data_IF_735956927441
#
_entry.id   IF_735956927441
#
_cell.length_a   1.000
_cell.length_b   1.000
_cell.length_c   1.000
_cell.angle_alpha   90.00
_cell.angle_beta   90.00
_cell.angle_gamma   90.00
#
_symmetry.space_group_name_H-M   'P 1'
#
loop_
_entity.id
_entity.type
_entity.pdbx_description
1 polymer ?
#
# COMPACT_ATOMS: atom_id res chain seq x y z
N UNK A 1 2.52 -24.55 30.26
CA UNK A 1 2.65 -24.93 28.94
C UNK A 1 1.42 -23.80 28.46
N UNK A 2 2.16 -23.35 27.06
CA UNK A 2 1.75 -22.91 26.13
C UNK A 2 1.20 -23.23 25.13
N UNK A 3 0.02 -23.20 24.44
CA UNK A 3 -0.57 -23.85 24.04
C UNK A 3 -0.38 -24.42 22.53
N UNK A 4 -0.21 -24.80 21.16
CA UNK A 4 -0.24 -24.97 19.85
C UNK A 4 -1.43 -24.46 18.97
N UNK A 5 -0.69 -23.52 17.94
CA UNK A 5 -1.84 -23.46 17.01
C UNK A 5 -3.03 -24.11 16.40
N UNK A 6 -2.83 -25.69 16.84
CA UNK A 6 -2.98 -26.90 16.44
C UNK A 6 -4.53 -26.81 17.29
N UNK A 7 -4.44 -26.64 18.49
CA UNK A 7 -5.41 -26.49 19.81
C UNK A 7 -6.42 -25.18 19.40
N UNK A 8 -6.07 -24.16 18.52
CA UNK A 8 -7.11 -23.25 18.39
C UNK A 8 -8.16 -23.77 16.90
N UNK A 9 -7.33 -24.59 16.46
CA UNK A 9 -8.22 -25.24 14.68
C UNK A 9 -9.13 -25.84 15.34
N UNK A 10 -8.76 -27.03 16.10
CA UNK A 10 -9.39 -27.93 16.82
C UNK A 10 -10.55 -27.68 17.98
N UNK A 11 -10.18 -26.51 19.09
CA UNK A 11 -11.33 -26.40 19.38
C UNK A 11 -12.33 -25.35 18.88
N UNK A 12 -11.72 -24.58 17.81
CA UNK A 12 -12.70 -23.98 16.86
C UNK A 12 -13.52 -24.57 15.83
N UNK A 13 -13.10 -26.11 15.67
CA UNK A 13 -13.69 -26.47 14.36
C UNK A 13 -13.46 -25.86 12.71
N UNK A 14 -12.26 -24.94 13.10
CA UNK A 14 -12.24 -24.52 11.71
C UNK A 14 -10.52 -24.46 11.27
N UNK A 15 -10.61 -24.90 9.51
CA UNK A 15 -9.14 -24.75 9.22
C UNK A 15 -8.45 -23.36 8.50
N UNK A 16 -7.17 -23.65 8.63
CA UNK A 16 -6.12 -22.70 8.67
C UNK A 16 -6.67 -21.36 7.64
N UNK A 17 -7.19 -22.05 6.38
CA UNK A 17 -7.90 -20.73 5.60
C UNK A 17 -8.86 -19.63 5.89
N UNK A 18 -9.70 -20.71 7.00
CA UNK A 18 -10.63 -19.33 7.65
C UNK A 18 -10.31 -18.68 8.78
N UNK A 19 -8.87 -18.37 9.37
CA UNK A 19 -8.57 -18.05 10.35
C UNK A 19 -8.03 -16.58 9.39
N UNK A 20 -8.05 -15.59 10.01
CA UNK A 20 -7.31 -14.30 9.43
C UNK A 20 -6.12 -14.15 10.97
N UNK A 21 -5.07 -14.36 10.49
CA UNK A 21 -4.39 -14.07 11.79
C UNK A 21 -3.98 -12.52 12.03
N UNK A 22 -4.08 -11.38 12.86
CA UNK A 22 -3.13 -10.30 12.85
C UNK A 22 -2.59 -10.02 13.45
N UNK A 23 -0.78 -9.52 13.51
CA UNK A 23 0.25 -9.39 13.99
C UNK A 23 1.00 -7.99 13.77
N UNK A 24 1.61 -8.04 14.30
CA UNK A 24 2.95 -6.94 14.12
C UNK A 24 4.36 -7.54 13.40
N UNK A 25 4.55 -8.84 13.92
CA UNK A 25 5.68 -9.37 13.96
C UNK A 25 6.00 -10.32 13.06
N UNK A 26 6.86 -9.59 11.67
CA UNK A 26 6.50 -10.34 10.35
C UNK A 26 7.12 -12.21 10.51
N UNK A 27 8.19 -12.30 11.52
CA UNK A 27 8.89 -14.06 11.56
C UNK A 27 8.17 -14.66 12.21
N UNK A 28 7.02 -13.91 13.61
CA UNK A 28 6.60 -14.86 15.09
C UNK A 28 4.99 -14.99 14.47
N UNK A 29 4.80 -13.89 13.44
CA UNK A 29 2.95 -13.88 13.57
C UNK A 29 2.73 -14.00 12.10
N UNK A 30 3.48 -13.38 11.27
CA UNK A 30 3.16 -14.32 9.66
C UNK A 30 3.71 -14.85 9.22
N UNK A 31 5.13 -15.39 9.08
CA UNK A 31 6.04 -16.08 8.36
C UNK A 31 5.88 -17.19 8.98
N UNK A 32 5.67 -17.40 10.38
CA UNK A 32 5.05 -19.07 11.18
C UNK A 32 3.90 -19.29 10.80
N UNK A 33 2.68 -18.24 11.20
CA UNK A 33 1.24 -18.95 11.02
C UNK A 33 1.26 -19.41 8.99
N UNK A 34 1.55 -18.44 8.21
CA UNK A 34 1.54 -18.56 6.75
C UNK A 34 1.95 -20.46 6.32
N UNK A 35 3.34 -20.01 6.80
CA UNK A 35 4.45 -21.46 6.28
C UNK A 35 3.80 -22.81 6.99
N UNK A 36 3.27 -23.13 8.29
CA UNK A 36 3.01 -24.17 9.14
C UNK A 36 1.43 -24.45 9.22
N UNK A 37 0.77 -23.29 9.10
CA UNK A 37 -0.77 -23.71 9.19
C UNK A 37 -1.67 -23.03 8.30
N UNK A 38 -1.04 -22.36 7.16
CA UNK A 38 -2.01 -21.90 5.62
C UNK A 38 -2.90 -20.93 6.38
N UNK A 39 -2.32 -19.99 7.41
CA UNK A 39 -3.76 -19.19 8.07
C UNK A 39 -3.66 -17.69 7.13
N UNK A 40 -4.76 -17.01 6.73
CA UNK A 40 -4.47 -16.06 6.12
C UNK A 40 -3.82 -14.89 7.23
N UNK A 41 -3.22 -14.00 6.79
CA UNK A 41 -2.38 -12.88 7.51
C UNK A 41 -2.28 -11.58 7.45
N UNK A 42 -2.71 -10.92 8.53
CA UNK A 42 -2.57 -9.25 8.45
C UNK A 42 -1.48 -8.63 9.06
N UNK A 43 -0.64 -8.04 7.99
CA UNK A 43 0.86 -7.18 9.55
C UNK A 43 0.20 -6.14 9.32
N UNK A 44 0.26 -5.67 10.34
CA UNK A 44 0.27 -4.24 11.26
C UNK A 44 1.11 -3.83 11.28
N UNK A 45 1.89 -2.67 10.65
CA UNK A 45 3.10 -1.84 9.83
C UNK A 45 2.96 -0.61 10.87
N UNK A 46 3.35 -0.15 11.90
CA UNK A 46 2.65 1.04 12.36
C UNK A 46 3.63 2.45 11.64
N UNK A 47 4.60 2.35 11.41
CA UNK A 47 6.09 2.81 10.40
C UNK A 47 5.08 3.53 9.28
N UNK A 48 3.65 3.02 8.40
CA UNK A 48 3.56 2.57 7.15
C UNK A 48 2.92 4.26 7.30
N UNK A 49 2.04 4.58 8.16
CA UNK A 49 1.40 5.82 8.68
C UNK A 49 2.12 6.99 7.81
N UNK A 50 3.46 6.72 8.45
CA UNK A 50 4.08 8.00 8.33
C UNK A 50 5.45 7.67 6.36
N UNK A 51 5.76 6.74 6.41
CA UNK A 51 5.86 5.68 5.26
C UNK A 51 5.27 6.66 3.75
N UNK A 52 3.60 6.03 3.91
CA UNK A 52 2.99 7.03 3.08
C UNK A 52 3.05 8.20 2.95
N UNK A 53 3.13 9.07 4.58
CA UNK A 53 2.86 10.68 3.84
C UNK A 53 4.75 11.08 3.57
N UNK A 54 5.53 10.73 3.56
CA UNK A 54 6.83 11.07 3.07
C UNK A 54 6.64 10.48 1.22
N UNK A 55 6.39 9.79 1.05
CA UNK A 55 6.31 9.25 0.17
C UNK A 55 5.03 9.61 -0.79
N UNK A 56 4.27 10.07 -0.39
CA UNK A 56 3.28 11.28 -1.04
C UNK A 56 4.11 12.64 -1.54
N UNK A 57 4.79 12.96 -0.33
CA UNK A 57 5.20 14.40 -0.46
C UNK A 57 6.70 14.48 -1.12
N UNK A 58 7.31 13.38 -1.54
CA UNK A 58 8.58 13.23 -2.10
C UNK A 58 8.87 12.09 -3.37
N UNK A 59 7.34 12.41 -4.11
CA UNK A 59 7.32 11.39 -4.93
C UNK A 59 8.13 11.97 -6.60
N UNK A 60 8.39 13.27 -6.43
CA UNK A 60 9.35 13.75 -7.71
C UNK A 60 10.94 13.25 -7.07
N UNK A 61 11.24 13.01 -6.12
CA UNK A 61 12.67 12.71 -6.21
C UNK A 61 12.28 10.91 -6.63
N UNK A 62 11.41 9.73 -6.38
CA UNK A 62 11.40 8.78 -7.00
C UNK A 62 10.95 9.00 -8.36
N UNK A 63 10.15 9.66 -8.95
CA UNK A 63 10.06 10.10 -10.45
C UNK A 63 11.59 10.49 -11.09
N UNK A 64 12.21 11.17 -10.21
CA UNK A 64 13.76 11.47 -11.13
C UNK A 64 14.38 10.13 -11.01
N UNK A 65 14.48 9.68 -10.07
CA UNK A 65 15.22 8.39 -10.04
C UNK A 65 15.07 7.18 -11.24
N UNK A 66 13.58 7.03 -11.29
CA UNK A 66 13.11 5.98 -12.10
C UNK A 66 13.55 6.88 -13.65
N UNK A 67 13.58 8.09 -13.91
CA UNK A 67 14.02 8.70 -14.94
C UNK A 67 15.05 8.42 -15.32
N UNK A 68 16.09 8.35 -14.23
CA UNK A 68 17.64 8.43 -14.25
C UNK A 68 17.74 6.46 -14.56
N UNK A 69 16.94 5.84 -14.21
CA UNK A 69 17.37 4.55 -14.30
C UNK A 69 16.72 4.09 -16.19
N UNK A 70 15.62 4.69 -16.43
CA UNK A 70 15.32 4.40 -17.74
C UNK A 70 16.16 4.95 -18.63
N UNK A 71 17.01 6.31 -18.38
CA UNK A 71 18.06 6.97 -19.64
C UNK A 71 19.29 5.88 -19.61
N UNK A 72 19.43 5.38 -18.03
CA UNK A 72 20.91 4.30 -18.50
C UNK A 72 20.44 3.33 -19.33
N UNK A 73 19.04 2.36 -19.14
CA UNK A 73 18.75 1.13 -19.94
C UNK A 73 18.84 2.17 -21.25
N UNK A 74 18.34 3.59 -22.25
CA UNK A 74 18.16 3.57 -23.47
C UNK A 74 19.99 3.64 -23.87
N UNK A 75 20.79 4.37 -22.97
CA UNK A 75 21.78 4.41 -23.56
C UNK A 75 22.40 2.87 -24.00
N UNK A 76 22.34 1.84 -22.92
CA UNK A 76 22.48 0.62 -23.64
C UNK A 76 21.87 -0.51 -24.03
N UNK A 77 20.82 0.37 -24.62
CA UNK A 77 19.97 -0.49 -25.30
C UNK A 77 20.23 -0.93 -26.92
N UNK A 78 21.10 -0.26 -27.88
CA UNK A 78 21.58 -0.58 -29.07
C UNK A 78 23.16 -1.02 -28.96
N UNK A 79 23.27 -1.19 -27.83
CA UNK A 79 25.06 -2.15 -27.35
C UNK A 79 24.66 -3.42 -27.56
N UNK A 80 25.51 -4.14 -28.64
CA UNK A 80 25.12 -5.61 -29.00
C UNK A 80 26.79 -5.87 -28.59
N UNK A 81 26.59 -7.58 -28.32
CA UNK A 81 27.79 -8.16 -28.69
C UNK A 81 29.33 -7.56 -29.29
N UNK A 82 29.25 -7.14 -30.27
CA UNK A 82 30.09 -6.63 -31.17
C UNK A 82 30.80 -5.22 -31.20
N UNK A 83 29.96 -4.53 -30.03
CA UNK A 83 30.23 -3.10 -30.67
C UNK A 83 31.48 -3.04 -29.29
N UNK A 84 32.31 -1.71 -30.05
CA UNK A 84 33.53 -1.67 -28.59
C UNK A 84 33.13 -0.44 -27.97
N UNK A 85 32.10 0.27 -28.42
CA UNK A 85 31.49 1.63 -27.68
C UNK A 85 31.19 1.55 -25.77
N UNK A 86 31.71 2.24 -24.79
CA UNK A 86 31.36 2.38 -23.56
C UNK A 86 31.00 3.47 -23.49
N UNK A 87 29.75 3.74 -23.11
CA UNK A 87 29.22 5.09 -22.74
C UNK A 87 29.57 5.77 -21.40
N UNK A 88 30.20 6.62 -21.47
CA UNK A 88 30.66 6.82 -19.88
C UNK A 88 29.30 7.61 -19.21
N UNK A 89 29.15 6.51 -18.32
CA UNK A 89 27.96 6.22 -17.32
C UNK A 89 27.85 6.94 -15.95
N UNK A 90 29.26 7.58 -15.80
CA UNK A 90 29.60 8.16 -14.61
C UNK A 90 28.98 9.49 -13.90
N UNK A 91 28.52 10.36 -14.68
CA UNK A 91 27.76 11.16 -14.56
C UNK A 91 26.14 10.91 -13.68
N UNK A 92 25.42 9.43 -14.73
CA UNK A 92 24.70 9.83 -14.38
C UNK A 92 24.26 8.69 -12.83
N UNK A 93 25.31 7.78 -12.90
CA UNK A 93 25.59 6.88 -11.90
C UNK A 93 25.36 8.13 -10.64
N UNK A 94 26.60 8.62 -10.66
CA UNK A 94 26.85 10.20 -9.13
C UNK A 94 25.18 10.83 -9.20
N UNK A 95 24.61 10.93 -10.39
CA UNK A 95 23.22 11.56 -9.87
C UNK A 95 22.32 10.67 -9.50
N UNK A 96 22.22 9.16 -9.63
CA UNK A 96 21.44 8.27 -9.31
C UNK A 96 21.47 7.94 -7.44
N UNK A 97 23.46 8.03 -6.95
CA UNK A 97 23.25 8.25 -5.93
C UNK A 97 22.67 9.05 -5.27
N UNK A 98 23.64 10.61 -5.78
CA UNK A 98 22.73 12.02 -4.91
C UNK A 98 21.09 11.43 -4.68
N UNK A 99 20.33 11.15 -5.86
CA UNK A 99 18.62 11.51 -5.70
C UNK A 99 18.42 10.45 -4.39
N UNK A 100 19.02 8.75 -4.77
CA UNK A 100 19.13 7.89 -3.96
C UNK A 100 18.92 8.46 -2.27
N UNK A 101 20.11 9.13 -2.39
CA UNK A 101 20.55 9.02 -0.54
C UNK A 101 19.69 11.23 -0.51
N UNK A 102 19.35 11.99 -1.11
CA UNK A 102 18.34 12.66 -0.51
C UNK A 102 16.85 12.09 -0.35
N UNK A 103 16.30 10.97 -1.14
CA UNK A 103 15.14 10.18 -0.97
C UNK A 103 15.30 10.00 0.15
N UNK A 104 16.39 9.00 0.89
CA UNK A 104 16.45 7.90 2.17
C UNK A 104 16.43 8.94 3.15
N UNK A 105 17.17 10.54 3.07
CA UNK A 105 17.30 10.93 4.31
C UNK A 105 15.80 11.51 4.33
N UNK A 106 14.84 11.40 3.67
CA UNK A 106 13.61 12.31 4.05
C UNK A 106 13.03 11.06 4.92
N UNK A 107 13.09 10.25 4.54
CA UNK A 107 12.84 9.70 6.09
C UNK A 107 13.66 8.85 7.30
N UNK A 108 14.45 9.01 6.97
CA UNK A 108 15.35 8.95 8.58
C UNK A 108 17.10 8.91 8.30
N UNK A 109 17.47 8.52 8.83
CA UNK A 109 19.56 8.09 8.61
C UNK A 109 19.63 6.57 7.62
N UNK A 110 18.46 6.06 8.58
CA UNK A 110 18.68 4.51 8.10
C UNK A 110 17.60 4.32 6.58
N UNK A 111 16.74 5.78 6.23
CA UNK A 111 16.02 5.82 4.57
C UNK A 111 15.09 5.01 5.25
N UNK A 112 13.74 4.06 4.30
CA UNK A 112 12.62 3.95 4.47
C UNK A 112 12.76 2.96 4.49
N UNK A 113 11.30 1.63 5.63
CA UNK A 113 11.94 0.73 5.49
C UNK A 113 10.97 -0.43 4.61
N UNK A 114 11.08 0.28 4.08
CA UNK A 114 10.69 -0.51 2.24
C UNK A 114 11.69 -0.41 1.20
N UNK A 115 12.30 0.61 1.03
CA UNK A 115 13.44 0.67 -0.12
C UNK A 115 14.55 1.48 0.19
N UNK A 116 15.34 1.23 -0.16
CA UNK A 116 16.63 2.17 -0.41
C UNK A 116 16.45 2.77 -2.36
N UNK A 117 16.71 3.33 -2.42
CA UNK A 117 16.21 4.26 -3.59
C UNK A 117 15.01 3.32 -4.69
N UNK A 118 15.91 2.83 -6.02
CA UNK A 118 14.88 2.04 -6.70
C UNK A 118 15.08 0.22 -6.37
N UNK A 119 15.44 0.17 -5.05
CA UNK A 119 15.74 -1.05 -4.57
C UNK A 119 14.79 -0.94 -3.15
N UNK A 120 14.00 -2.32 -2.96
CA UNK A 120 13.07 -3.27 -2.26
C UNK A 120 14.07 -3.52 -1.00
N UNK A 121 13.89 -3.35 0.21
CA UNK A 121 14.45 -3.92 1.32
C UNK A 121 13.57 -5.44 1.53
N UNK A 122 14.54 -6.08 2.48
CA UNK A 122 13.99 -7.21 2.66
C UNK A 122 12.94 -7.60 3.60
N UNK A 123 12.76 -6.40 4.40
CA UNK A 123 11.23 -6.27 4.98
C UNK A 123 10.08 -6.03 4.33
N UNK A 124 10.44 -5.59 2.84
CA UNK A 124 9.46 -5.09 1.91
C UNK A 124 9.37 -7.15 0.97
N UNK A 125 10.22 -7.17 0.57
CA UNK A 125 10.42 -8.35 0.09
C UNK A 125 9.96 -9.75 0.68
N UNK A 126 9.46 -9.42 2.70
CA UNK A 126 8.59 -11.13 2.91
C UNK A 126 7.64 -10.74 2.85
N UNK A 127 7.21 -9.15 3.44
CA UNK A 127 5.73 -8.32 3.56
C UNK A 127 4.95 -8.72 2.32
N UNK A 128 5.58 -8.51 0.97
CA UNK A 128 4.84 -8.86 0.24
C UNK A 128 4.65 -10.23 -0.32
N UNK A 129 5.29 -11.63 0.28
CA UNK A 129 5.57 -12.63 0.34
C UNK A 129 4.65 -13.41 1.51
N UNK A 130 4.29 -13.03 2.33
CA UNK A 130 3.68 -13.62 3.63
C UNK A 130 2.80 -12.69 4.12
N UNK A 131 2.75 -11.41 4.05
CA UNK A 131 1.14 -10.79 4.17
C UNK A 131 0.26 -10.93 3.11
N UNK A 132 -1.10 -11.29 3.47
CA UNK A 132 -1.43 -11.34 2.67
C UNK A 132 -2.52 -9.62 2.20
N UNK A 133 -2.55 -8.91 3.62
CA UNK A 133 -3.12 -7.62 3.63
C UNK A 133 -1.92 -7.42 5.02
N UNK A 134 -1.88 -5.87 4.44
CA UNK A 134 -1.35 -4.88 5.48
C UNK A 134 -1.89 -3.71 5.66
N UNK A 135 -1.27 -2.65 6.56
CA UNK A 135 -1.98 -1.54 6.63
C UNK A 135 -1.46 -1.33 7.98
N UNK A 136 -1.16 0.54 8.15
CA UNK A 136 -0.54 1.09 9.36
C UNK A 136 -1.39 0.80 10.75
N UNK A 137 -2.88 -0.31 10.46
CA UNK A 137 -3.69 -0.40 11.63
C UNK A 137 -4.56 -1.23 11.45
N UNK A 138 -4.90 -2.46 12.36
CA UNK A 138 -5.91 -3.00 12.21
C UNK A 138 -7.51 -2.32 12.01
N UNK A 139 -7.73 -0.86 12.56
CA UNK A 139 -8.65 -0.54 12.65
C UNK A 139 -9.26 0.11 11.35
N UNK A 140 -8.40 -0.47 10.29
CA UNK A 140 -8.58 0.08 8.78
C UNK A 140 -9.65 -1.14 8.64
N UNK A 141 -10.05 -2.09 9.08
CA UNK A 141 -10.93 -3.24 8.69
C UNK A 141 -12.58 -2.47 8.65
N UNK A 142 -12.84 -1.46 9.62
CA UNK A 142 -13.85 -0.26 9.71
C UNK A 142 -14.34 -0.28 9.03
N UNK A 143 -13.68 0.24 7.65
CA UNK A 143 -14.16 0.84 6.94
C UNK A 143 -14.64 0.33 5.82
N UNK A 144 -13.96 -1.16 5.77
CA UNK A 144 -14.90 -2.39 4.89
C UNK A 144 -15.85 -3.06 5.59
N UNK A 145 -17.17 -3.31 4.69
CA UNK A 145 -17.73 -4.24 4.84
C UNK A 145 -17.19 -5.71 5.02
N UNK A 146 -17.66 -6.70 5.88
CA UNK A 146 -17.43 -8.20 6.12
C UNK A 146 -17.42 -8.97 5.06
N UNK A 147 -18.31 -8.61 4.36
CA UNK A 147 -18.00 -9.63 2.85
C UNK A 147 -17.38 -8.92 1.78
N UNK A 148 -16.56 -8.05 1.69
CA UNK A 148 -15.60 -7.55 1.82
C UNK A 148 -14.72 -8.34 0.50
N UNK A 149 -14.44 -8.63 -0.66
CA UNK A 149 -13.45 -9.18 -1.26
C UNK A 149 -12.31 -8.45 -1.26
N UNK A 150 -11.07 -8.53 -0.78
CA UNK A 150 -9.73 -7.97 -1.27
C UNK A 150 -8.87 -9.13 -2.40
N UNK A 151 -8.67 -8.25 -3.61
CA UNK A 151 -8.29 -8.40 -4.76
C UNK A 151 -6.90 -7.83 -5.01
N UNK A 152 -5.91 -8.52 -5.24
CA UNK A 152 -4.79 -8.53 -6.32
C UNK A 152 -4.56 -8.65 -7.74
N UNK A 153 -4.45 -7.63 -8.24
CA UNK A 153 -3.80 -8.57 -9.70
C UNK A 153 -2.80 -9.33 -9.76
N UNK A 154 -3.58 -10.37 -10.72
CA UNK A 154 -2.68 -11.35 -10.90
C UNK A 154 -0.67 -10.93 -11.52
N UNK A 155 0.04 -12.04 -10.56
CA UNK A 155 1.41 -11.66 -10.92
C UNK A 155 1.78 -12.06 -12.08
N UNK A 156 1.96 -11.84 -13.32
CA UNK A 156 2.14 -12.10 -14.59
C UNK A 156 4.39 -12.39 -14.46
N UNK A 157 4.38 -13.76 -15.03
CA UNK A 157 5.85 -13.53 -15.63
C UNK A 157 6.56 -13.07 -16.22
N UNK A 158 7.72 -12.50 -16.82
CA UNK A 158 8.26 -11.80 -17.62
C UNK A 158 7.73 -11.87 -19.25
N UNK A 159 7.90 -13.44 -19.78
CA UNK A 159 7.26 -13.82 -20.79
C UNK A 159 6.00 -13.57 -21.28
N UNK A 160 5.26 -13.65 -20.39
CA UNK A 160 3.86 -12.97 -20.43
C UNK A 160 3.28 -11.56 -20.54
N UNK A 161 4.03 -10.93 -20.04
CA UNK A 161 4.06 -9.22 -19.97
C UNK A 161 4.59 -8.80 -21.17
N UNK A 162 5.28 -9.66 -22.00
CA UNK A 162 5.60 -8.92 -23.68
C UNK A 162 4.80 -9.37 -24.86
N UNK A 163 4.04 -10.30 -24.37
CA UNK A 163 2.75 -10.91 -25.49
C UNK A 163 1.46 -10.04 -25.15
N UNK A 164 1.73 -9.13 -26.38
CA UNK A 164 0.23 -8.57 -25.74
C UNK A 164 -0.70 -9.25 -26.97
N UNK A 165 -1.73 -9.43 -25.68
CA UNK A 165 -3.23 -10.25 -26.66
C UNK A 165 -4.45 -9.33 -27.53
N UNK A 166 -3.52 -9.49 -28.56
CA UNK A 166 -4.49 -8.23 -30.18
C UNK A 166 -5.11 -9.51 -30.05
N UNK A 167 -6.39 -8.89 -29.22
CA UNK A 167 -7.74 -9.39 -29.79
C UNK A 167 -7.90 -9.96 -31.21
N UNK A 168 -7.91 -10.65 -31.79
CA UNK A 168 -8.69 -10.84 -32.97
C UNK A 168 -10.13 -11.07 -32.48
N UNK A 169 -10.58 -10.12 -32.80
CA UNK A 169 -12.46 -10.02 -32.66
C UNK A 169 -12.84 -10.63 -34.01
N UNK A 170 -12.55 -11.72 -34.58
CA UNK A 170 -13.28 -12.51 -35.28
C UNK A 170 -14.83 -12.73 -35.11
N UNK A 171 -15.74 -11.71 -35.25
CA UNK A 171 -16.63 -11.61 -34.39
C UNK A 171 -17.44 -12.93 -34.31
N UNK A 172 -17.60 -12.84 -32.93
CA UNK A 172 -19.66 -13.56 -32.74
C UNK A 172 -19.62 -12.83 -31.73
N UNK A 173 -21.18 -12.81 -30.87
CA UNK A 173 -21.97 -11.99 -30.24
C UNK A 173 -21.58 -12.37 -28.53
N UNK A 174 -21.02 -12.18 -27.84
CA UNK A 174 -21.27 -12.40 -26.36
C UNK A 174 -20.74 -12.12 -25.40
N UNK A 175 -21.20 -10.92 -25.08
CA UNK A 175 -21.14 -10.09 -23.41
C UNK A 175 -19.46 -9.50 -23.50
N UNK A 176 -19.11 -8.70 -24.05
CA UNK A 176 -18.10 -7.86 -23.71
C UNK A 176 -18.50 -6.67 -22.37
N UNK A 177 -18.78 -6.59 -21.03
CA UNK A 177 -18.38 -5.60 -20.18
C UNK A 177 -17.74 -4.65 -20.74
N UNK A 178 -17.67 -3.82 -20.84
CA UNK A 178 -16.58 -2.73 -21.75
C UNK A 178 -16.52 -1.63 -19.64
N UNK A 179 -15.12 -1.16 -20.40
CA UNK A 179 -14.87 -0.13 -18.84
C UNK A 179 -15.57 1.42 -18.85
N UNK A 180 -16.16 0.92 -17.68
CA UNK A 180 -17.45 2.35 -17.74
C UNK A 180 -16.65 3.54 -17.74
N UNK A 181 -17.47 4.03 -18.61
CA UNK A 181 -17.70 5.49 -19.16
C UNK A 181 -17.72 7.01 -17.87
N UNK A 182 -16.42 7.57 -17.89
CA UNK A 182 -16.58 9.26 -17.65
C UNK A 182 -17.97 10.10 -17.46
N UNK A 183 -18.39 10.10 -16.82
CA UNK A 183 -19.41 11.49 -16.96
C UNK A 183 -19.49 12.52 -15.70
N UNK A 184 -19.94 13.73 -16.32
CA UNK A 184 -19.27 14.86 -16.00
C UNK A 184 -20.23 15.84 -15.12
N UNK A 185 -19.45 16.75 -14.26
CA UNK A 185 -19.64 17.84 -13.60
C UNK A 185 -20.42 18.10 -12.47
N UNK A 186 -20.51 18.36 -11.15
CA UNK A 186 -20.76 19.01 -9.75
C UNK A 186 -20.03 20.01 -9.39
N UNK A 187 -20.10 21.36 -9.77
CA UNK A 187 -19.35 22.31 -8.87
C UNK A 187 -20.03 22.74 -7.69
N UNK A 188 -19.59 22.24 -6.46
CA UNK A 188 -19.94 23.21 -5.42
C UNK A 188 -18.87 23.61 -4.43
N UNK A 189 -18.25 24.84 -4.62
CA UNK A 189 -17.56 25.38 -4.11
C UNK A 189 -17.52 25.67 -2.38
N UNK A 190 -16.33 25.34 -1.52
CA UNK A 190 -16.42 25.80 -0.30
C UNK A 190 -14.72 25.38 0.46
N UNK A 191 -14.11 26.06 0.27
CA UNK A 191 -12.83 26.17 1.25
C UNK A 191 -13.06 25.83 2.40
N UNK A 192 -11.75 24.75 2.98
CA UNK A 192 -12.09 23.84 3.78
C UNK A 192 -10.56 23.26 4.19
N UNK A 193 -9.70 23.72 5.33
CA UNK A 193 -8.62 22.99 5.50
C UNK A 193 -8.53 21.20 4.96
N UNK A 194 -7.54 21.25 3.89
CA UNK A 194 -7.52 19.23 4.08
C UNK A 194 -6.52 19.07 5.03
N UNK A 195 -6.71 18.55 6.17
CA UNK A 195 -5.49 17.48 6.76
C UNK A 195 -6.00 16.08 5.99
N UNK A 196 -4.50 15.61 5.36
CA UNK A 196 -4.88 14.18 4.54
C UNK A 196 -3.77 13.22 5.65
N UNK A 197 -4.65 12.44 6.01
CA UNK A 197 -4.86 11.31 6.49
C UNK A 197 -5.25 10.38 6.17
N UNK A 198 -4.54 9.67 4.86
CA UNK A 198 -4.79 8.59 3.60
C UNK A 198 -4.97 7.05 4.24
N UNK A 199 -5.93 6.67 4.69
CA UNK A 199 -6.55 5.23 5.50
C UNK A 199 -6.13 4.09 4.24
N UNK A 200 -4.88 3.42 3.80
CA UNK A 200 -4.59 2.42 2.90
C UNK A 200 -4.97 0.85 3.52
N UNK A 201 -5.40 0.25 2.90
CA UNK A 201 -5.28 -0.81 3.48
C UNK A 201 -4.55 -1.56 2.02
N UNK A 202 -3.40 -2.23 2.34
CA UNK A 202 -2.81 -2.52 1.21
C UNK A 202 -3.35 -4.12 0.74
N UNK A 203 -3.35 -4.30 -0.53
CA UNK A 203 -3.71 -5.55 -1.00
C UNK A 203 -2.44 -5.58 -2.04
N UNK A 204 -1.60 -6.41 -1.98
CA UNK A 204 -0.51 -6.86 -2.64
C UNK A 204 -0.68 -7.71 -3.76
N UNK A 205 -0.30 -6.67 -4.84
CA UNK A 205 -0.06 -7.51 -6.25
C UNK A 205 1.55 -7.39 -6.80
N UNK A 206 2.22 -8.23 -6.39
CA UNK A 206 3.44 -7.66 -7.05
C UNK A 206 2.92 -7.57 -8.79
N UNK A 207 2.84 -6.53 -9.37
CA UNK A 207 3.20 -6.03 -10.54
C UNK A 207 4.44 -5.00 -10.79
N UNK A 208 4.77 -4.51 -11.99
CA UNK A 208 6.18 -3.72 -12.08
C UNK A 208 5.95 -2.51 -11.53
N UNK A 209 6.69 -1.40 -10.90
CA UNK A 209 6.89 -0.53 -10.67
C UNK A 209 6.13 0.39 -10.81
N UNK A 210 5.51 0.78 -12.37
CA UNK A 210 4.70 1.38 -12.94
C UNK A 210 3.48 1.35 -12.97
N UNK A 211 2.85 0.34 -12.23
CA UNK A 211 1.01 -0.10 -12.09
C UNK A 211 0.81 -0.04 -10.39
N UNK A 212 1.88 0.54 -9.66
CA UNK A 212 1.20 0.64 -8.36
C UNK A 212 0.54 2.11 -8.33
N UNK A 213 -0.22 2.09 -8.64
CA UNK A 213 -1.88 2.64 -8.45
C UNK A 213 -2.42 2.23 -7.05
N UNK A 214 -2.14 3.41 -5.74
CA UNK A 214 -3.26 2.88 -4.66
C UNK A 214 -4.58 3.03 -5.18
N UNK A 215 -5.18 2.07 -4.15
CA UNK A 215 -6.92 2.10 -4.67
C UNK A 215 -7.34 3.06 -4.33
N UNK A 216 -8.52 3.62 -4.68
CA UNK A 216 -8.87 4.74 -4.62
C UNK A 216 -9.08 4.76 -3.35
N UNK A 217 -8.94 5.61 -2.29
CA UNK A 217 -9.35 5.65 -0.83
C UNK A 217 -10.83 6.42 -0.89
N UNK A 218 -11.87 5.60 0.45
CA UNK A 218 -13.24 6.20 0.68
C UNK A 218 -12.63 7.50 1.27
N UNK A 219 -12.96 8.41 1.28
CA UNK A 219 -12.84 9.22 2.53
C UNK A 219 -13.86 9.02 3.49
N UNK A 220 -13.40 9.48 4.82
CA UNK A 220 -14.45 8.95 5.67
C UNK A 220 -15.04 9.58 5.57
N UNK A 221 -16.63 9.61 5.98
CA UNK A 221 -17.47 10.54 6.55
C UNK A 221 -17.23 11.62 7.31
N UNK A 222 -17.95 13.17 7.41
CA UNK A 222 -17.69 13.89 9.10
C UNK A 222 -17.91 13.54 10.05
N UNK A 223 -17.78 13.57 11.01
CA UNK A 223 -18.22 12.83 12.29
C UNK A 223 -18.96 13.90 12.34
N UNK A 224 -20.19 14.16 12.11
CA UNK A 224 -21.48 14.94 12.77
C UNK A 224 -21.42 14.34 14.44
N UNK A 225 -20.63 15.23 14.90
CA UNK A 225 -21.31 15.01 16.54
C UNK A 225 -22.49 15.83 17.09
N UNK A 226 -23.65 14.40 16.80
CA UNK A 226 -25.04 14.97 17.02
C UNK A 226 -24.67 15.63 18.89
N UNK A 227 -24.77 17.23 19.16
CA UNK A 227 -24.84 17.27 20.65
C UNK A 227 -25.76 16.73 21.62
N UNK A 228 -25.83 16.32 22.78
CA UNK A 228 -26.14 16.35 23.81
C UNK A 228 -26.31 17.44 24.09
N UNK A 229 -28.19 17.25 24.83
CA UNK A 229 -28.81 18.35 25.01
C UNK A 229 -27.67 18.90 26.92
N UNK A 230 -27.75 20.42 26.77
CA UNK A 230 -27.25 20.68 28.06
C UNK A 230 -28.34 20.85 29.27
N UNK A 231 -28.25 20.40 30.40
CA UNK A 231 -28.85 20.05 31.13
C UNK A 231 -28.34 21.44 32.04
N UNK A 232 -29.37 22.45 32.22
CA UNK A 232 -29.08 23.15 33.63
C UNK A 232 -29.43 23.18 34.71
N UNK A 233 -28.71 22.33 35.29
CA UNK A 233 -29.19 22.49 37.12
C UNK A 233 -28.50 23.90 37.70
N UNK A 234 -29.60 24.98 38.26
CA UNK A 234 -29.31 25.92 38.66
C UNK A 234 -28.46 25.65 40.10
N UNK A 235 -27.36 26.19 40.68
CA UNK A 235 -26.78 26.73 41.69
C UNK A 235 -27.58 28.13 42.67
N UNK A 236 -28.22 27.49 43.91
CA UNK A 236 -28.65 28.07 44.35
C UNK A 236 -27.18 28.66 45.49
N UNK A 237 -27.08 29.69 45.83
CA UNK A 237 -26.03 29.60 47.16
C UNK A 237 -26.57 31.36 47.55
N UNK A 238 -27.49 30.71 48.98
CA UNK A 238 -27.15 30.90 50.69
C UNK A 238 -26.51 32.63 50.56
N UNK A 239 -27.79 32.89 51.71
CA UNK A 239 -27.54 34.35 52.65
C UNK A 239 -26.60 34.89 53.14
N UNK A 240 -26.58 35.98 52.79
CA UNK A 240 -26.09 36.85 54.02
C UNK A 240 -27.17 37.81 54.62
N UNK A 241 -27.17 37.38 56.06
CA UNK A 241 -27.73 38.31 57.01
C UNK A 241 -26.98 39.07 58.21
N UNK A 242 -26.73 39.88 58.15
CA UNK A 242 -26.37 41.07 59.19
C UNK A 242 -27.37 41.89 59.86
#
# INVERSE_FOLDING_TARGET
VAGSSDVVCDLLGVKGKDILYMGDHIFGDILKSKKRQGWRTFLVVPELARELQVWTEKSELFEELRSLDLFLAELYQHLDSGSSERPDISSIKRRIQKVTHEMDMCYGKMGSLFRCGSRQTLFASQLMRYADLYAASFINFLYYPFSYLFRAPPVLMAHESTVEHSRLDTGEAGTALAPWHSHPGLQVGGRGQQHPCAVSVGVLASAPQHQWGLVPTKHPPPFQVTGAPQDSSGEEDDDGEA
#
